data_IF_818940870327
#
_entry.id   IF_818940870327
#
_cell.length_a   1.000
_cell.length_b   1.000
_cell.length_c   1.000
_cell.angle_alpha   90.00
_cell.angle_beta   90.00
_cell.angle_gamma   90.00
#
_symmetry.space_group_name_H-M   'P 1'
#
loop_
_entity.id
_entity.type
_entity.pdbx_description
1 polymer ?
#
# COMPACT_ATOMS: atom_id res chain seq x y z
N UNK A 1 -26.70 -6.63 -48.44
CA UNK A 1 -25.79 -6.90 -48.54
C UNK A 1 -24.78 -7.43 -46.86
N UNK A 2 -24.52 -8.38 -47.03
CA UNK A 2 -23.80 -8.62 -46.28
C UNK A 2 -22.79 -8.08 -45.14
N UNK A 3 -22.35 -7.93 -44.50
CA UNK A 3 -20.91 -7.17 -43.87
C UNK A 3 -20.04 -7.78 -43.55
N UNK A 4 -19.01 -7.78 -44.06
CA UNK A 4 -17.66 -8.42 -43.70
C UNK A 4 -16.88 -8.96 -42.23
N UNK A 5 -17.48 -7.75 -41.37
CA UNK A 5 -16.69 -7.60 -40.31
C UNK A 5 -17.73 -7.73 -39.04
N UNK A 6 -16.76 -9.05 -38.33
CA UNK A 6 -17.58 -9.35 -37.05
C UNK A 6 -16.89 -8.47 -36.21
N UNK A 7 -18.46 -7.64 -35.46
CA UNK A 7 -18.11 -6.85 -34.69
C UNK A 7 -17.03 -7.65 -32.60
N UNK A 8 -17.34 -9.02 -32.87
CA UNK A 8 -17.02 -9.61 -31.97
C UNK A 8 -15.51 -9.94 -32.12
N UNK A 9 -14.59 -8.97 -32.77
CA UNK A 9 -13.34 -9.11 -32.22
C UNK A 9 -12.71 -9.70 -31.08
N UNK A 10 -12.49 -10.85 -30.76
CA UNK A 10 -11.80 -10.92 -29.44
C UNK A 10 -10.42 -10.94 -29.29
N UNK A 11 -9.78 -9.45 -28.70
CA UNK A 11 -8.52 -9.59 -28.11
C UNK A 11 -8.44 -10.48 -26.57
N UNK A 12 -7.53 -12.07 -27.27
CA UNK A 12 -6.87 -12.32 -26.34
C UNK A 12 -6.03 -12.12 -25.76
N UNK A 13 -6.48 -10.67 -24.53
CA UNK A 13 -5.83 -10.10 -23.81
C UNK A 13 -5.17 -10.97 -22.30
N UNK A 14 -3.86 -11.14 -22.58
CA UNK A 14 -3.23 -11.67 -21.85
C UNK A 14 -3.03 -10.98 -20.60
N UNK A 15 -3.97 -10.95 -19.82
CA UNK A 15 -4.57 -10.42 -18.67
C UNK A 15 -4.01 -11.37 -17.82
N UNK A 16 -4.22 -12.53 -17.74
CA UNK A 16 -3.60 -13.75 -16.95
C UNK A 16 -2.48 -13.52 -15.90
N UNK A 17 -1.05 -13.14 -16.71
CA UNK A 17 0.04 -12.51 -16.05
C UNK A 17 0.01 -11.75 -15.21
N UNK A 18 -0.99 -10.89 -14.37
CA UNK A 18 -1.24 -9.99 -13.65
C UNK A 18 -0.35 -9.82 -12.06
N UNK A 19 1.10 -9.76 -12.53
CA UNK A 19 2.35 -9.50 -11.48
C UNK A 19 1.66 -8.40 -10.53
N UNK A 20 1.92 -9.35 -9.49
CA UNK A 20 1.40 -8.20 -8.65
C UNK A 20 2.55 -8.19 -7.09
N UNK A 21 2.79 -7.20 -7.01
CA UNK A 21 3.75 -6.96 -5.46
C UNK A 21 3.00 -6.27 -4.47
N UNK A 22 3.27 -6.48 -3.20
CA UNK A 22 2.84 -5.89 -1.92
C UNK A 22 3.80 -4.68 -1.43
N UNK A 23 3.83 -3.52 -1.23
CA UNK A 23 4.18 -2.60 -0.69
C UNK A 23 4.18 -2.02 0.13
N UNK A 24 4.67 -2.09 1.67
CA UNK A 24 4.56 -1.07 2.43
C UNK A 24 5.53 0.26 2.54
N UNK A 25 4.31 1.54 2.59
CA UNK A 25 4.74 2.44 2.85
C UNK A 25 4.11 3.61 4.28
N UNK A 26 4.92 4.21 4.97
CA UNK A 26 4.71 5.13 5.87
C UNK A 26 4.35 6.50 6.12
N UNK A 27 4.09 7.67 6.40
CA UNK A 27 4.45 8.98 6.71
C UNK A 27 4.71 9.04 7.70
N UNK A 28 5.84 10.13 8.07
CA UNK A 28 5.80 10.41 9.65
C UNK A 28 6.53 12.04 9.48
N UNK A 29 5.41 12.81 9.76
CA UNK A 29 5.80 14.74 9.63
C UNK A 29 5.43 14.32 8.15
N UNK A 30 6.33 15.15 7.16
CA UNK A 30 6.62 15.53 6.30
C UNK A 30 7.58 14.42 5.33
N UNK A 31 7.65 13.54 5.70
CA UNK A 31 8.94 12.14 5.52
C UNK A 31 8.22 11.40 4.86
N UNK A 32 8.55 10.68 4.10
CA UNK A 32 8.11 9.41 3.65
C UNK A 32 9.28 8.12 4.28
N UNK A 33 8.57 7.07 4.96
CA UNK A 33 9.16 5.21 5.39
C UNK A 33 9.13 4.69 3.88
N UNK A 34 9.88 4.11 3.80
CA UNK A 34 9.77 3.22 2.55
C UNK A 34 10.63 3.39 1.20
N UNK A 35 9.80 3.41 -0.02
CA UNK A 35 8.81 1.98 0.20
C UNK A 35 9.07 0.57 0.48
N UNK A 36 8.75 -0.71 0.45
CA UNK A 36 9.54 -1.56 1.09
C UNK A 36 8.77 -2.55 0.42
N UNK A 37 8.94 -3.87 -0.48
CA UNK A 37 8.31 -4.13 -1.38
C UNK A 37 8.12 -6.04 -0.84
N UNK A 38 7.47 -6.49 -1.17
CA UNK A 38 7.71 -8.16 -0.76
C UNK A 38 6.83 -8.64 -1.74
N UNK A 39 6.87 -9.94 -2.06
CA UNK A 39 6.22 -10.56 -2.97
C UNK A 39 5.03 -11.41 -2.27
N UNK A 40 5.11 -11.54 -1.09
CA UNK A 40 4.36 -12.65 -0.84
C UNK A 40 2.85 -12.01 0.56
N UNK A 41 1.89 -12.44 0.62
CA UNK A 41 0.99 -12.36 1.38
C UNK A 41 1.39 -11.46 2.77
N UNK A 42 0.87 -10.97 3.64
CA UNK A 42 1.09 -9.98 4.48
C UNK A 42 0.77 -11.20 5.99
N UNK A 43 1.44 -11.62 6.19
CA UNK A 43 0.62 -12.84 7.80
C UNK A 43 1.04 -11.58 9.30
N UNK A 44 0.65 -11.75 9.70
CA UNK A 44 1.09 -11.19 11.35
C UNK A 44 2.43 -11.30 11.43
N UNK A 45 2.80 -12.39 11.42
CA UNK A 45 4.40 -12.65 11.60
C UNK A 45 5.54 -11.81 10.52
N UNK A 46 4.92 -11.63 9.54
CA UNK A 46 5.68 -11.28 8.73
C UNK A 46 5.51 -9.56 8.91
N UNK A 47 4.56 -9.19 9.25
CA UNK A 47 4.65 -7.56 9.56
C UNK A 47 4.91 -7.27 10.51
N UNK A 48 4.71 -8.22 11.95
CA UNK A 48 5.80 -8.39 12.76
C UNK A 48 7.41 -7.78 12.74
N UNK A 49 7.49 -9.08 11.73
CA UNK A 49 9.37 -8.39 11.14
C UNK A 49 9.58 -6.85 10.49
N UNK A 50 8.84 -6.55 9.17
CA UNK A 50 8.20 -5.79 8.74
C UNK A 50 8.42 -4.30 9.71
N UNK A 51 7.67 -3.90 11.09
CA UNK A 51 7.66 -3.71 11.93
C UNK A 51 9.31 -3.29 12.69
N UNK A 52 9.36 -4.41 12.98
CA UNK A 52 11.13 -4.01 13.19
C UNK A 52 12.57 -3.31 12.46
N UNK A 53 12.07 -3.69 10.97
CA UNK A 53 12.80 -2.78 10.44
C UNK A 53 12.55 -1.71 9.61
N UNK A 54 11.31 -1.42 10.14
CA UNK A 54 11.10 -0.05 9.71
C UNK A 54 10.81 0.88 11.53
N UNK A 55 11.15 -0.07 12.10
CA UNK A 55 11.63 0.53 13.32
C UNK A 55 12.87 1.30 13.53
N UNK A 56 13.86 0.50 12.68
CA UNK A 56 15.31 0.74 12.52
C UNK A 56 15.45 2.08 11.81
N UNK A 57 14.56 2.26 10.90
CA UNK A 57 14.18 3.56 9.73
C UNK A 57 13.62 5.14 10.41
N UNK A 58 12.66 4.75 11.51
CA UNK A 58 12.26 5.89 12.39
C UNK A 58 13.71 6.47 13.22
N UNK A 59 14.77 6.08 13.62
CA UNK A 59 15.49 6.74 14.48
C UNK A 59 16.45 7.98 13.72
N UNK A 60 16.56 7.91 12.85
CA UNK A 60 16.60 9.36 12.08
C UNK A 60 15.62 10.41 11.28
N UNK A 61 14.47 9.98 11.71
CA UNK A 61 13.45 11.04 12.15
C UNK A 61 13.82 12.13 12.99
N UNK A 62 13.14 13.54 12.14
CA UNK A 62 13.53 14.86 12.76
C UNK A 62 12.20 14.73 14.32
N UNK A 63 11.06 13.80 14.13
CA UNK A 63 10.62 13.67 15.34
C UNK A 63 10.84 12.37 15.98
N UNK A 64 10.98 12.53 17.42
CA UNK A 64 11.91 11.70 17.80
C UNK A 64 9.95 10.62 18.50
N UNK A 65 10.63 9.11 18.36
CA UNK A 65 9.96 8.22 18.53
C UNK A 65 9.13 8.36 19.75
N UNK A 66 9.38 8.67 20.77
CA UNK A 66 8.94 8.60 22.07
C UNK A 66 7.49 9.46 21.11
N UNK A 67 7.26 10.57 20.92
CA UNK A 67 6.48 11.45 20.03
C UNK A 67 5.71 11.26 19.35
N UNK A 68 5.79 10.29 18.31
CA UNK A 68 5.48 9.53 17.37
C UNK A 68 4.07 8.59 17.73
N UNK A 69 2.96 8.65 16.87
CA UNK A 69 1.79 8.03 17.57
C UNK A 69 1.69 6.94 16.03
N UNK A 70 1.82 5.71 16.29
CA UNK A 70 1.39 4.84 14.76
C UNK A 70 0.42 4.29 14.63
N UNK A 71 -0.21 4.87 13.65
CA UNK A 71 -2.10 4.51 12.98
C UNK A 71 -1.79 3.55 12.12
N UNK A 72 -2.43 2.15 12.07
CA UNK A 72 -2.65 1.35 11.22
C UNK A 72 -4.00 1.34 11.02
N UNK A 73 -5.05 0.50 9.84
CA UNK A 73 -6.25 0.16 9.25
C UNK A 73 -6.53 -1.26 10.04
N UNK A 74 -8.06 -1.18 9.40
CA UNK A 74 -8.55 -2.70 9.83
C UNK A 74 -7.77 -4.18 9.66
N UNK A 75 -6.85 -4.24 8.81
CA UNK A 75 -6.29 -5.53 8.08
C UNK A 75 -6.17 -6.56 9.34
N UNK A 76 -6.16 -7.57 9.15
CA UNK A 76 -6.44 -8.81 9.94
C UNK A 76 -5.13 -8.88 10.52
N UNK A 77 -3.94 -9.06 10.13
CA UNK A 77 -2.31 -9.18 9.57
C UNK A 77 -1.68 -8.23 10.85
N UNK A 78 -2.52 -6.67 10.67
CA UNK A 78 -1.86 -5.99 11.81
C UNK A 78 -2.26 -5.92 12.90
N UNK A 79 -3.51 -6.57 13.21
CA UNK A 79 -4.69 -6.79 14.86
C UNK A 79 -4.54 -8.03 15.05
N UNK A 80 -3.48 -8.58 14.89
CA UNK A 80 -2.62 -9.90 15.61
C UNK A 80 -2.08 -9.21 16.59
N UNK A 81 -1.99 -10.46 17.80
CA UNK A 81 -1.65 -10.07 19.33
C UNK A 81 -0.22 -9.52 19.05
N UNK A 82 0.33 -10.61 18.48
CA UNK A 82 1.94 -10.76 18.50
C UNK A 82 2.26 -8.85 17.64
N UNK A 83 1.58 -8.21 16.96
CA UNK A 83 1.67 -7.06 16.03
C UNK A 83 1.14 -5.86 17.43
N UNK A 84 0.03 -6.10 18.13
CA UNK A 84 -0.19 -5.08 18.92
C UNK A 84 0.59 -5.08 19.98
N UNK A 85 0.98 -6.38 20.58
CA UNK A 85 2.16 -6.28 21.54
C UNK A 85 3.11 -5.65 21.47
N UNK A 86 3.92 -5.35 20.12
CA UNK A 86 4.83 -5.02 20.10
C UNK A 86 4.93 -3.36 19.98
N UNK A 87 3.56 -2.97 19.25
CA UNK A 87 3.38 -1.74 19.27
C UNK A 87 3.00 -1.08 20.31
N UNK A 88 2.59 -2.22 22.05
CA UNK A 88 2.08 -1.53 23.01
C UNK A 88 3.76 -1.20 23.72
N UNK A 89 4.37 -1.83 23.40
CA UNK A 89 5.85 -1.78 24.03
C UNK A 89 6.49 -1.06 23.12
N UNK A 90 6.52 -0.28 22.01
CA UNK A 90 7.67 0.46 21.31
C UNK A 90 6.95 1.69 21.12
N UNK A 91 5.64 1.99 21.05
CA UNK A 91 4.93 3.37 20.88
C UNK A 91 3.53 2.90 22.08
N UNK A 92 4.07 2.63 23.69
CA UNK A 92 3.15 3.01 24.43
C UNK A 92 1.96 4.03 24.75
N UNK A 93 0.59 3.43 24.38
CA UNK A 93 0.18 4.43 24.93
C UNK A 93 -0.57 5.67 23.19
N UNK A 94 0.39 5.24 22.68
CA UNK A 94 0.95 6.18 20.82
C UNK A 94 0.11 5.50 19.65
N UNK A 95 -0.67 4.13 19.87
CA UNK A 95 -1.00 3.73 18.77
C UNK A 95 -2.41 3.88 18.68
N UNK A 96 -3.01 3.78 17.46
CA UNK A 96 -4.28 3.42 16.83
C UNK A 96 -4.54 2.60 15.96
N UNK A 97 -5.72 1.70 16.43
CA UNK A 97 -5.76 0.50 15.70
C UNK A 97 -7.03 -0.30 16.01
N UNK A 98 -7.96 -0.96 15.48
CA UNK A 98 -8.97 -1.96 15.69
C UNK A 98 -8.80 -2.22 17.21
N UNK A 99 -7.74 -2.87 17.20
CA UNK A 99 -7.44 -3.95 18.69
C UNK A 99 -6.74 -3.08 19.60
N UNK A 100 -6.16 -1.86 19.65
CA UNK A 100 -5.57 -0.66 20.50
C UNK A 100 -6.64 -0.50 21.76
N UNK A 101 -6.42 -0.78 22.86
CA UNK A 101 -6.26 -0.49 24.52
C UNK A 101 -7.02 0.96 24.42
N UNK A 102 -6.14 2.25 23.77
CA UNK A 102 -6.38 3.20 24.21
C UNK A 102 -7.00 3.87 23.25
N UNK A 103 -7.05 3.45 22.40
CA UNK A 103 -7.15 4.44 20.89
C UNK A 103 -7.98 3.51 19.89
N UNK A 104 -9.19 2.94 19.60
CA UNK A 104 -9.48 2.25 19.15
C UNK A 104 -9.65 2.92 17.67
N UNK A 105 -9.46 2.35 16.64
CA UNK A 105 -9.75 2.84 14.69
C UNK A 105 -11.31 2.49 14.44
N UNK A 106 -11.81 3.11 14.22
CA UNK A 106 -13.17 2.76 13.50
C UNK A 106 -13.31 1.60 12.38
N UNK A 107 -14.15 0.89 12.49
CA UNK A 107 -14.33 -0.47 11.27
C UNK A 107 -14.63 0.35 10.11
N UNK A 108 -14.00 -0.30 9.02
CA UNK A 108 -14.58 0.63 7.09
C UNK A 108 -14.43 1.78 7.04
N UNK A 109 -13.59 2.72 8.28
CA UNK A 109 -13.59 4.00 8.00
C UNK A 109 -12.15 4.42 6.95
N UNK A 110 -11.77 3.87 5.80
CA UNK A 110 -10.70 4.40 4.89
C UNK A 110 -10.63 5.88 4.74
N UNK A 111 -11.28 6.23 4.96
CA UNK A 111 -11.56 8.22 4.70
C UNK A 111 -10.31 8.42 6.33
N UNK A 112 -10.43 8.40 7.05
CA UNK A 112 -9.67 8.25 8.46
C UNK A 112 -8.25 8.01 8.10
N UNK A 113 -7.83 6.96 6.88
CA UNK A 113 -6.34 7.06 7.48
C UNK A 113 -5.86 7.80 5.99
N UNK A 114 -4.98 8.99 6.11
CA UNK A 114 -4.10 9.69 5.40
C UNK A 114 -3.10 8.97 3.95
N UNK A 115 -3.23 7.58 4.57
CA UNK A 115 -2.63 6.21 3.55
C UNK A 115 -3.87 6.40 2.49
N UNK A 116 -5.03 5.72 2.96
CA UNK A 116 -6.33 5.19 1.95
C UNK A 116 -6.48 6.52 1.37
N UNK A 117 -7.38 7.28 1.46
CA UNK A 117 -7.63 8.35 1.10
C UNK A 117 -7.37 9.19 0.54
N UNK A 118 -5.96 9.69 0.41
CA UNK A 118 -4.81 10.60 -0.02
C UNK A 118 -4.03 9.94 -0.62
N UNK A 119 -3.37 8.96 -0.29
CA UNK A 119 -1.70 8.73 -0.60
C UNK A 119 -1.75 7.74 -2.19
N UNK A 120 -2.48 6.37 -1.26
CA UNK A 120 -2.26 5.19 -2.10
C UNK A 120 -3.09 5.63 -3.41
N UNK A 121 -4.51 6.44 -3.32
CA UNK A 121 -4.97 6.98 -4.57
C UNK A 121 -4.60 7.33 -5.33
N UNK A 122 -3.40 8.34 -4.99
CA UNK A 122 -2.67 9.28 -5.93
C UNK A 122 -1.81 8.23 -6.81
N UNK A 123 -0.68 7.64 -5.86
CA UNK A 123 -0.28 6.09 -6.47
C UNK A 123 -0.71 5.70 -7.78
N UNK A 124 -2.08 4.67 -7.55
CA UNK A 124 -2.36 4.22 -8.12
C UNK A 124 -2.84 5.26 -9.49
N UNK A 125 -3.03 6.51 -9.12
CA UNK A 125 -3.33 7.33 -10.56
C UNK A 125 -2.45 7.19 -11.16
N UNK A 126 -1.21 7.83 -10.93
CA UNK A 126 0.38 7.95 -11.74
C UNK A 126 0.46 6.74 -12.49
N UNK A 127 0.55 5.73 -10.90
CA UNK A 127 1.25 4.20 -11.99
C UNK A 127 0.12 4.27 -13.17
N UNK A 128 -1.03 4.30 -13.59
CA UNK A 128 -1.91 3.74 -14.05
C UNK A 128 -1.97 4.90 -15.50
N UNK A 129 -1.58 6.15 -15.15
CA UNK A 129 -1.54 7.64 -16.26
C UNK A 129 -0.30 6.77 -17.02
N UNK A 130 0.94 6.42 -15.96
CA UNK A 130 2.13 6.08 -16.65
C UNK A 130 2.12 4.84 -17.73
N UNK A 131 1.79 3.93 -17.18
CA UNK A 131 1.24 2.71 -17.84
C UNK A 131 0.87 2.81 -19.18
N UNK A 132 -0.32 4.11 -18.99
CA UNK A 132 -1.06 4.26 -20.75
C UNK A 132 -0.27 5.05 -21.84
N UNK A 133 0.39 5.65 -20.99
CA UNK A 133 1.26 6.84 -21.91
C UNK A 133 2.67 5.93 -21.96
N UNK A 134 3.18 4.96 -21.88
CA UNK A 134 3.59 3.93 -22.14
C UNK A 134 3.54 2.79 -23.52
N UNK A 135 2.54 2.64 -23.22
CA UNK A 135 1.67 1.63 -23.98
C UNK A 135 1.20 2.54 -25.48
N UNK A 136 0.51 3.97 -25.42
CA UNK A 136 0.56 4.44 -26.23
C UNK A 136 1.75 5.48 -26.95
N UNK A 137 3.56 5.29 -26.26
CA UNK A 137 4.43 5.28 -27.42
C UNK A 137 4.94 4.09 -27.77
N UNK A 138 4.22 3.15 -27.10
CA UNK A 138 4.76 1.74 -28.14
C UNK A 138 3.75 1.32 -29.35
N UNK A 139 2.70 1.50 -29.29
CA UNK A 139 1.74 1.84 -30.54
C UNK A 139 1.74 2.71 -31.54
N UNK A 140 2.72 3.78 -31.16
CA UNK A 140 2.55 4.93 -32.07
C UNK A 140 3.67 4.78 -32.67
N UNK A 141 5.15 3.70 -32.22
CA UNK A 141 6.06 3.69 -32.94
C UNK A 141 5.73 2.65 -33.85
N UNK A 142 4.53 1.58 -33.53
CA UNK A 142 4.13 0.52 -34.56
C UNK A 142 3.34 0.75 -35.93
N UNK A 143 3.35 2.14 -36.18
CA UNK A 143 2.88 2.86 -37.43
C UNK A 143 3.39 3.15 -38.82
N UNK A 144 4.79 2.61 -38.61
CA UNK A 144 6.05 2.90 -39.49
C UNK A 144 6.75 2.62 -40.21
N UNK A 145 6.45 1.10 -39.53
CA UNK A 145 7.08 0.07 -40.37
C UNK A 145 5.87 -0.91 -41.46
#
# INVERSE_FOLDING_TARGET
MWSEQNPHWFIENDRQHRWKFNVWIGIVGDRIIGPIFYNENLTARRYRRLLRLINGRLHDNPIPQNQMWWQMDGAPAHNAAVVTEYLEERFPERWIGLNSPHVRFPPRSPDLTIMDYYFFGNIKRICYTQVKKLKNSLYSHNYWL
#
